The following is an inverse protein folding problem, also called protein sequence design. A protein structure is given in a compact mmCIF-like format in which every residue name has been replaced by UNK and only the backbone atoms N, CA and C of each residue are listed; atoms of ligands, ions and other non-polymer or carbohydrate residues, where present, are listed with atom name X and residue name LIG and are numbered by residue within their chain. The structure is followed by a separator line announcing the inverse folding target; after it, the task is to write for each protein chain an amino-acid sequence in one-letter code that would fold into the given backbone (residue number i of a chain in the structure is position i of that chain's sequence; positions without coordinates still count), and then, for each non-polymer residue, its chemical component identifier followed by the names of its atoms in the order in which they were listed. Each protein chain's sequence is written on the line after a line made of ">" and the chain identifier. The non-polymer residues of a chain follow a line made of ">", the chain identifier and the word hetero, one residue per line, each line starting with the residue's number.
data_IF_974843347149
#
_entry.id   IF_974843347149
#
_cell.length_a   1.000
_cell.length_b   1.000
_cell.length_c   1.000
_cell.angle_alpha   90.00
_cell.angle_beta   90.00
_cell.angle_gamma   90.00
#
_symmetry.space_group_name_H-M   'P 1'
#
loop_
_entity.id
_entity.type
_entity.pdbx_description
1 polymer ?
#
# COMPACT_ATOMS: atom_id res chain seq x y z
N UNK A 1 -24.49 -14.61 3.36
CA UNK A 1 -24.56 -16.27 3.28
C UNK A 1 -23.30 -16.21 1.66
N UNK A 2 -24.01 -16.36 0.84
CA UNK A 2 -22.89 -16.78 -0.99
C UNK A 2 -21.82 -15.96 -0.65
N UNK A 3 -22.20 -14.62 -0.78
CA UNK A 3 -20.66 -14.04 -0.33
C UNK A 3 -19.67 -14.11 0.34
N UNK A 4 -20.21 -14.62 1.81
CA UNK A 4 -19.39 -15.41 2.53
C UNK A 4 -18.98 -16.29 3.27
N UNK A 5 -19.64 -17.13 2.04
CA UNK A 5 -18.84 -18.67 1.64
C UNK A 5 -17.89 -18.41 0.78
N UNK A 6 -17.69 -17.58 -0.24
CA UNK A 6 -16.79 -17.40 -1.07
C UNK A 6 -15.12 -16.63 -0.33
N UNK A 7 -15.44 -15.52 0.18
CA UNK A 7 -14.76 -15.06 0.91
C UNK A 7 -13.82 -15.91 1.89
N UNK A 8 -14.72 -16.86 2.76
CA UNK A 8 -13.99 -17.81 3.61
C UNK A 8 -12.89 -18.96 2.35
N UNK A 9 -13.02 -19.36 1.42
CA UNK A 9 -13.15 -20.08 0.88
C UNK A 9 -11.61 -19.67 0.04
N UNK A 10 -11.39 -18.30 -0.73
CA UNK A 10 -10.45 -17.82 -1.04
C UNK A 10 -9.39 -17.13 0.30
N UNK A 11 -10.12 -17.04 1.51
CA UNK A 11 -8.78 -16.84 2.25
C UNK A 11 -8.51 -18.34 3.13
N UNK A 12 -8.80 -19.32 2.93
CA UNK A 12 -8.17 -20.46 3.33
C UNK A 12 -7.37 -20.43 2.00
N UNK A 13 -7.65 -20.66 0.67
CA UNK A 13 -6.57 -20.76 -0.94
C UNK A 13 -5.20 -19.23 -0.70
N UNK A 14 -5.67 -18.42 -0.15
CA UNK A 14 -4.71 -17.47 0.55
C UNK A 14 -3.77 -17.99 1.55
N UNK A 15 -3.74 -19.10 2.11
CA UNK A 15 -3.28 -19.22 3.55
C UNK A 15 -2.44 -20.49 2.87
N UNK A 16 -3.07 -21.38 1.72
CA UNK A 16 -2.41 -22.57 1.12
C UNK A 16 -0.97 -22.33 0.29
N UNK A 17 -1.38 -21.00 -0.71
CA UNK A 17 -0.74 -20.55 -1.09
C UNK A 17 0.81 -19.44 -0.13
N UNK A 18 0.52 -18.73 0.66
CA UNK A 18 1.39 -17.93 1.41
C UNK A 18 2.24 -19.03 2.28
N UNK A 19 3.43 -18.48 2.18
CA UNK A 19 4.65 -19.36 2.91
C UNK A 19 3.95 -19.56 4.50
N UNK A 20 4.34 -20.36 5.81
CA UNK A 20 4.07 -20.62 6.80
C UNK A 20 4.45 -19.43 7.78
N UNK A 21 5.34 -19.04 7.17
CA UNK A 21 5.86 -17.63 7.82
C UNK A 21 5.75 -16.17 7.70
N UNK A 22 4.47 -16.36 6.99
CA UNK A 22 3.75 -14.78 7.18
C UNK A 22 2.63 -14.87 7.34
N UNK A 23 2.31 -13.40 8.37
CA UNK A 23 1.21 -13.78 8.78
C UNK A 23 0.23 -12.67 7.44
N UNK A 24 -1.43 -13.20 7.70
CA UNK A 24 -1.90 -12.87 6.65
C UNK A 24 -2.99 -12.32 7.67
N UNK A 25 -3.70 -10.86 8.14
CA UNK A 25 -4.66 -10.57 9.24
C UNK A 25 -5.97 -11.02 8.23
N UNK A 26 -6.04 -9.97 7.36
CA UNK A 26 -7.47 -10.18 6.83
C UNK A 26 -7.38 -10.33 5.27
N UNK A 27 -8.29 -10.52 4.45
CA UNK A 27 -8.22 -10.91 2.92
C UNK A 27 -10.19 -10.47 2.54
N UNK A 28 -9.75 -9.48 1.78
CA UNK A 28 -11.17 -8.40 2.05
C UNK A 28 -11.20 -8.10 0.04
N UNK A 29 -12.45 -7.61 -0.17
CA UNK A 29 -13.00 -7.42 -1.75
C UNK A 29 -12.99 -5.68 -1.77
N UNK A 30 -12.11 -5.23 -2.57
CA UNK A 30 -12.29 -3.57 -2.65
C UNK A 30 -12.08 -3.19 -3.71
N UNK A 31 -13.71 -3.12 -4.41
CA UNK A 31 -13.90 -2.96 -5.93
C UNK A 31 -13.59 -4.19 -6.24
N UNK A 32 -12.77 -4.23 -7.87
CA UNK A 32 -12.43 -5.43 -8.51
C UNK A 32 -11.10 -6.21 -8.08
N UNK A 33 -10.95 -5.63 -7.09
CA UNK A 33 -9.55 -6.04 -6.64
C UNK A 33 -9.66 -6.93 -5.08
N UNK A 34 -8.56 -7.97 -4.87
CA UNK A 34 -8.73 -8.80 -3.73
C UNK A 34 -7.57 -8.53 -3.00
N UNK A 35 -7.83 -8.20 -1.92
CA UNK A 35 -6.84 -7.22 -0.44
C UNK A 35 -6.10 -8.37 0.40
N UNK A 36 -5.23 -8.05 0.47
CA UNK A 36 -4.32 -9.05 1.38
C UNK A 36 -3.78 -8.10 2.54
N UNK A 37 -4.28 -8.07 3.50
CA UNK A 37 -3.65 -7.46 4.94
C UNK A 37 -2.39 -7.81 5.49
N UNK A 38 -1.26 -7.62 5.52
CA UNK A 38 -0.15 -8.50 6.21
C UNK A 38 0.46 -7.88 7.37
N UNK A 39 1.14 -8.47 8.36
CA UNK A 39 2.09 -7.41 9.33
C UNK A 39 3.48 -7.92 8.82
N UNK A 40 3.43 -8.81 8.18
CA UNK A 40 4.82 -8.73 7.35
C UNK A 40 4.83 -8.44 5.98
N UNK A 41 4.67 -7.20 5.78
CA UNK A 41 4.78 -6.46 4.34
C UNK A 41 5.97 -6.46 4.03
N UNK A 42 7.02 -5.97 4.78
CA UNK A 42 8.42 -6.16 3.85
C UNK A 42 8.86 -7.17 3.58
N UNK A 43 8.82 -8.17 3.87
CA UNK A 43 9.11 -9.79 3.60
C UNK A 43 8.01 -10.09 2.07
N UNK A 44 6.73 -9.62 2.41
CA UNK A 44 6.26 -9.39 0.62
C UNK A 44 6.61 -8.58 0.14
N UNK A 45 6.93 -7.59 -0.12
CA UNK A 45 7.72 -6.55 -0.39
C UNK A 45 8.86 -7.28 -1.54
N UNK A 46 9.82 -7.52 -0.31
CA UNK A 46 11.26 -8.00 -1.28
C UNK A 46 11.13 -9.70 -1.98
N UNK A 47 9.59 -10.16 -1.69
CA UNK A 47 9.60 -11.01 -2.47
C UNK A 47 8.75 -11.22 -3.82
N UNK A 48 8.78 -10.72 -4.94
CA UNK A 48 7.80 -10.58 -5.88
C UNK A 48 7.12 -11.43 -6.54
N UNK A 49 7.92 -12.90 -6.10
CA UNK A 49 7.11 -14.31 -6.45
C UNK A 49 5.93 -14.74 -5.55
N UNK A 50 5.83 -13.98 -4.51
CA UNK A 50 4.94 -14.11 -3.95
C UNK A 50 3.59 -13.68 -4.02
N UNK A 51 3.18 -12.66 -4.73
CA UNK A 51 2.39 -11.85 -5.30
C UNK A 51 2.18 -12.57 -6.27
N UNK A 52 2.81 -12.76 -7.39
CA UNK A 52 2.36 -13.88 -8.59
C UNK A 52 1.91 -14.89 -8.56
N UNK A 53 2.42 -15.95 -7.23
CA UNK A 53 2.03 -16.67 -7.06
C UNK A 53 0.37 -17.08 -6.87
N UNK A 54 -0.07 -15.87 -6.06
CA UNK A 54 -1.56 -15.68 -5.27
C UNK A 54 -2.33 -15.47 -6.67
N UNK A 55 -1.54 -13.96 -7.23
CA UNK A 55 -2.45 -13.93 -8.42
C UNK A 55 -2.79 -15.20 -9.27
N UNK A 56 -1.74 -15.99 -9.75
CA UNK A 56 -1.68 -17.51 -10.35
C UNK A 56 -2.82 -18.18 -9.92
N UNK A 57 -2.44 -18.44 -8.71
CA UNK A 57 -3.72 -19.21 -7.70
C UNK A 57 -5.03 -19.29 -8.06
N UNK A 58 -4.76 -17.83 -7.73
CA UNK A 58 -6.77 -17.32 -7.46
C UNK A 58 -7.15 -17.05 -8.75
N UNK A 59 -6.51 -16.87 -9.79
CA UNK A 59 -7.36 -16.15 -11.01
C UNK A 59 -7.70 -14.60 -10.32
N UNK A 60 -7.44 -13.84 -9.65
CA UNK A 60 -7.92 -12.90 -9.37
C UNK A 60 -6.76 -11.46 -9.19
N UNK A 61 -6.79 -10.11 -9.26
CA UNK A 61 -6.35 -8.95 -9.14
C UNK A 61 -5.86 -9.08 -8.12
N UNK A 62 -5.35 -9.62 -7.38
CA UNK A 62 -4.63 -9.23 -5.95
C UNK A 62 -3.33 -8.15 -5.62
N UNK A 63 -3.90 -7.69 -4.41
CA UNK A 63 -2.76 -6.51 -4.46
C UNK A 63 -2.73 -6.46 -2.62
N UNK A 64 -1.40 -6.93 -2.19
CA UNK A 64 -0.71 -6.96 -0.75
C UNK A 64 -0.69 -5.37 -0.23
N UNK A 65 -1.17 -5.23 1.14
CA UNK A 65 -1.29 -4.26 1.78
C UNK A 65 -0.07 -4.36 3.14
N UNK A 66 0.35 -3.50 3.89
CA UNK A 66 0.68 -3.33 5.24
C UNK A 66 -0.75 -3.51 6.00
N UNK A 67 -0.70 -4.04 7.26
CA UNK A 67 -1.77 -3.97 7.87
C UNK A 67 -1.57 -1.94 8.99
N UNK A 68 -2.76 -1.72 8.81
CA UNK A 68 -3.12 -0.50 9.56
C UNK A 68 -2.71 -0.59 10.87
N UNK A 69 -2.56 -1.54 12.12
CA UNK A 69 -1.84 -1.44 13.41
C UNK A 69 -0.43 -1.61 12.99
N UNK A 70 0.48 -2.07 11.91
CA UNK A 70 1.82 -1.53 12.06
C UNK A 70 2.22 -0.61 11.19
N UNK A 71 1.39 0.02 10.82
CA UNK A 71 1.97 1.45 10.05
C UNK A 71 1.37 2.41 11.68
N UNK A 72 3.16 3.11 11.16
CA UNK A 72 2.94 4.00 12.18
C UNK A 72 1.92 5.58 11.47
N UNK A 73 1.12 5.62 12.53
CA UNK A 73 0.20 6.61 12.17
C UNK A 73 0.11 8.22 11.78
N UNK A 74 1.49 8.76 12.86
CA UNK A 74 2.29 9.87 13.00
C UNK A 74 2.88 10.21 11.45
N UNK A 75 1.75 10.52 10.46
CA UNK A 75 2.55 11.33 9.34
C UNK A 75 3.63 12.15 9.36
N UNK A 76 3.66 13.09 10.36
CA UNK A 76 4.69 14.10 10.61
C UNK A 76 5.73 13.09 11.18
N UNK A 77 5.94 12.28 12.17
CA UNK A 77 7.10 11.33 12.28
C UNK A 77 7.81 11.03 11.14
N UNK A 78 7.01 10.30 9.80
CA UNK A 78 7.17 9.71 8.74
C UNK A 78 7.84 10.46 7.78
N UNK A 79 7.08 12.25 7.90
CA UNK A 79 7.86 12.88 6.85
C UNK A 79 9.31 13.55 7.63
N UNK A 80 9.59 13.62 8.83
CA UNK A 80 10.99 14.00 9.41
C UNK A 80 11.52 12.82 8.78
N UNK A 81 11.40 11.68 9.63
CA UNK A 81 12.36 10.70 9.24
C UNK A 81 12.58 10.45 7.89
N UNK A 82 11.82 10.49 6.48
CA UNK A 82 11.65 10.54 5.31
C UNK A 82 13.07 12.46 4.79
N UNK A 83 12.99 12.50 5.60
CA UNK A 83 13.75 14.54 5.47
C UNK A 83 14.86 13.81 5.83
N UNK A 84 14.96 13.32 6.84
CA UNK A 84 16.37 13.37 7.34
C UNK A 84 17.36 11.99 6.84
N UNK A 85 16.85 11.59 5.52
CA UNK A 85 17.81 10.72 5.00
C UNK A 85 18.24 10.97 3.25
N UNK A 86 16.82 12.43 2.84
CA UNK A 86 17.24 13.07 1.74
C UNK A 86 18.68 13.89 1.86
N UNK A 87 19.16 14.03 0.57
CA UNK A 87 20.25 15.05 0.23
C UNK A 87 19.74 15.97 0.61
N UNK A 88 20.86 17.35 0.44
CA UNK A 88 20.52 18.25 0.79
C UNK A 88 20.01 19.06 -0.84
N UNK A 89 19.79 18.60 -1.79
CA UNK A 89 19.87 18.94 -3.15
C UNK A 89 17.97 18.78 -3.44
N UNK A 90 17.40 17.89 -2.53
CA UNK A 90 15.74 17.80 -2.05
C UNK A 90 15.12 18.61 -1.14
N UNK A 91 15.13 19.56 -1.81
CA UNK A 91 14.81 20.74 -0.81
C UNK A 91 13.31 20.57 -0.11
N UNK A 92 12.40 20.04 -1.24
CA UNK A 92 10.87 20.08 -0.89
C UNK A 92 10.05 19.03 -1.54
N UNK A 93 10.33 17.82 -0.64
CA UNK A 93 10.06 16.34 -1.02
C UNK A 93 8.02 16.70 -0.29
N UNK A 94 6.84 16.41 -1.32
CA UNK A 94 5.84 16.31 -0.75
C UNK A 94 5.64 14.89 -0.88
N UNK A 95 4.58 14.89 0.43
CA UNK A 95 3.73 13.85 0.75
C UNK A 95 2.65 13.47 0.08
N UNK A 96 2.11 12.61 0.36
CA UNK A 96 0.60 11.86 -0.08
C UNK A 96 0.29 10.68 0.37
N UNK A 97 -0.24 10.49 1.80
CA UNK A 97 -0.80 9.47 2.28
C UNK A 97 -2.28 9.19 2.45
N UNK A 98 -1.86 7.43 1.47
CA UNK A 98 -3.13 7.09 1.31
C UNK A 98 -3.55 5.55 2.36
N UNK A 99 -4.25 6.20 3.38
CA UNK A 99 -4.45 5.39 4.34
C UNK A 99 -5.21 4.12 3.87
N UNK A 100 -6.07 4.04 2.82
CA UNK A 100 -7.00 3.14 2.69
C UNK A 100 -5.57 1.85 1.77
N UNK A 101 -4.84 2.30 0.88
CA UNK A 101 -3.50 1.21 0.48
C UNK A 101 -3.09 1.45 1.31
N UNK A 102 -2.30 1.97 2.43
CA UNK A 102 -1.25 1.88 3.31
C UNK A 102 0.12 2.46 2.43
N UNK A 103 -0.09 3.30 1.51
CA UNK A 103 0.97 3.80 0.18
C UNK A 103 0.83 5.15 1.03
N UNK A 104 2.73 5.59 0.84
CA UNK A 104 2.91 7.02 0.72
C UNK A 104 3.40 6.97 -0.28
N UNK A 105 3.41 8.26 -1.37
CA UNK A 105 3.40 8.93 -2.29
C UNK A 105 4.26 10.15 -1.79
N UNK A 106 5.83 9.66 -2.31
CA UNK A 106 7.27 10.65 -2.02
C UNK A 106 7.66 11.65 -3.35
N UNK A 107 7.08 12.58 -3.70
CA UNK A 107 7.59 13.82 -4.83
C UNK A 107 8.90 14.01 -5.02
N UNK A 108 9.80 14.25 -5.24
CA UNK A 108 10.86 14.08 -5.58
C UNK A 108 11.78 14.43 -6.27
N UNK A 109 12.61 15.99 -6.93
CA UNK A 109 13.05 16.33 -7.95
C UNK A 109 13.94 15.03 -9.11
N UNK A 110 14.92 13.63 -8.02
CA UNK A 110 15.36 12.92 -7.95
C UNK A 110 14.46 11.64 -7.29
N UNK A 111 13.94 10.95 -7.65
CA UNK A 111 13.46 9.80 -7.14
C UNK A 111 14.52 8.59 -6.31
N UNK A 112 15.32 8.71 -7.27
CA UNK A 112 16.78 7.84 -7.57
C UNK A 112 17.51 7.90 -6.01
N UNK A 113 16.96 9.04 -5.42
CA UNK A 113 17.60 9.65 -3.70
C UNK A 113 17.49 8.61 -2.85
N UNK A 114 16.00 8.50 -3.12
CA UNK A 114 15.12 7.95 -1.85
C UNK A 114 15.45 6.61 -1.97
N UNK A 115 15.54 5.94 -3.45
CA UNK A 115 15.94 4.40 -3.60
C UNK A 115 17.22 4.33 -3.33
N UNK A 116 18.18 5.03 -3.45
CA UNK A 116 19.48 4.38 -2.86
C UNK A 116 20.45 3.37 -3.51
N UNK A 117 21.21 2.69 -3.24
CA UNK A 117 21.86 1.84 -4.21
C UNK A 117 21.14 0.22 -3.90
N UNK A 118 21.07 0.23 -5.05
CA UNK A 118 20.28 -1.22 -5.13
C UNK A 118 19.19 -1.28 -4.36
N UNK A 119 18.07 -0.51 -3.89
CA UNK A 119 16.93 -0.55 -3.22
C UNK A 119 17.41 -0.19 -1.81
N UNK A 120 18.60 -0.19 -1.03
CA UNK A 120 18.61 -0.84 0.28
C UNK A 120 17.65 0.37 1.05
N UNK A 121 18.25 1.62 1.11
CA UNK A 121 17.83 3.15 1.71
C UNK A 121 15.97 3.13 1.82
N UNK A 122 15.23 2.59 0.62
CA UNK A 122 13.89 2.52 0.45
C UNK A 122 13.09 1.32 1.55
N UNK A 123 13.96 -0.03 1.81
CA UNK A 123 13.32 -1.18 2.00
C UNK A 123 13.54 -0.91 3.78
N UNK A 124 14.62 -0.14 4.17
CA UNK A 124 15.10 0.48 5.47
C UNK A 124 13.99 1.28 5.62
N UNK A 125 13.25 2.44 4.95
CA UNK A 125 12.61 3.51 5.28
C UNK A 125 11.34 2.22 5.67
N UNK A 126 11.11 0.86 4.55
CA UNK A 126 9.62 0.90 4.52
C UNK A 126 9.54 0.16 5.46
N UNK A 127 11.03 -0.57 5.79
CA UNK A 127 11.07 -1.97 7.26
C UNK A 127 10.29 -0.82 8.65
N UNK A 128 10.80 0.76 8.55
CA UNK A 128 10.73 1.50 9.98
C UNK A 128 9.27 2.29 9.63
N UNK A 129 8.53 2.60 8.60
CA UNK A 129 7.30 3.39 9.08
C UNK A 129 6.34 2.45 9.26
N UNK A 130 6.59 0.83 8.01
CA UNK A 130 5.76 0.15 7.83
C UNK A 130 4.83 0.70 6.92
N UNK A 131 4.97 1.62 5.92
CA UNK A 131 4.35 2.20 4.79
C UNK A 131 4.64 1.30 3.49
N UNK A 132 3.99 1.39 2.51
CA UNK A 132 4.58 1.14 1.28
C UNK A 132 4.91 2.76 0.90
N UNK A 133 6.02 2.71 0.76
CA UNK A 133 6.75 3.97 0.00
C UNK A 133 6.71 4.04 -1.41
N UNK A 134 6.78 4.82 -2.06
CA UNK A 134 6.63 5.26 -3.45
C UNK A 134 6.99 6.14 -4.11
N UNK A 135 8.65 6.39 -4.30
CA UNK A 135 9.13 7.51 -4.69
C UNK A 135 8.63 7.59 -6.44
N UNK A 136 8.28 8.93 -6.50
CA UNK A 136 7.64 9.40 -7.64
C UNK A 136 8.61 10.78 -8.18
N UNK A 137 8.46 11.24 -9.39
CA UNK A 137 9.26 12.56 -9.87
C UNK A 137 8.12 13.63 -9.60
N UNK A 138 8.47 14.68 -9.07
CA UNK A 138 7.61 15.74 -8.77
C UNK A 138 7.60 16.02 -10.14
N UNK A 139 6.21 16.55 -10.28
CA UNK A 139 5.78 17.18 -11.48
C UNK A 139 6.29 18.93 -11.72
N UNK A 140 6.98 19.24 -13.16
CA UNK A 140 7.58 20.12 -13.17
C UNK A 140 6.43 21.69 -12.65
N UNK A 141 4.84 21.12 -12.66
CA UNK A 141 4.32 22.32 -12.46
C UNK A 141 2.96 21.40 -11.68
N UNK A 142 3.05 22.14 -10.50
CA UNK A 142 1.86 22.32 -9.54
C UNK A 142 0.78 22.19 -9.81
N UNK A 143 -0.49 21.23 -9.73
CA UNK A 143 -2.02 21.27 -10.42
C UNK A 143 -2.71 21.26 -9.22
N UNK A 144 -3.48 22.59 -8.97
CA UNK A 144 -4.28 22.89 -7.98
C UNK A 144 -5.34 21.38 -7.60
N UNK A 145 -5.96 21.46 -9.23
CA UNK A 145 -7.07 20.28 -9.26
C UNK A 145 -6.71 19.37 -8.77
N UNK A 146 -5.41 18.94 -8.71
CA UNK A 146 -4.97 17.02 -8.38
C UNK A 146 -5.06 17.13 -6.85
N UNK A 147 -4.35 18.79 -6.47
CA UNK A 147 -4.07 18.54 -4.70
C UNK A 147 -5.60 18.66 -4.23
N UNK A 148 -6.28 19.05 -4.66
CA UNK A 148 -7.48 19.15 -4.32
C UNK A 148 -8.29 17.88 -4.49
N UNK A 149 -8.42 17.31 -5.22
CA UNK A 149 -9.00 15.65 -5.75
C UNK A 149 -8.16 14.69 -4.41
N UNK A 150 -7.15 15.00 -4.15
CA UNK A 150 -6.38 14.31 -3.53
C UNK A 150 -6.81 14.65 -2.35
N UNK A 151 -7.01 15.43 -1.88
CA UNK A 151 -7.35 16.28 -0.32
C UNK A 151 -9.15 15.94 0.00
N UNK A 152 -9.80 15.51 -1.22
CA UNK A 152 -11.00 15.54 -1.10
C UNK A 152 -11.02 13.77 -0.85
N UNK A 153 -10.70 12.89 -1.81
CA UNK A 153 -10.31 11.54 -1.62
C UNK A 153 -9.52 11.04 -0.22
N UNK A 154 -8.64 11.41 0.35
CA UNK A 154 -8.74 11.65 1.78
C UNK A 154 -9.50 12.32 3.25
N UNK A 155 -10.39 13.27 2.59
CA UNK A 155 -11.50 13.54 3.33
C UNK A 155 -12.95 12.71 3.48
N UNK A 156 -12.82 11.59 2.28
CA UNK A 156 -14.22 10.78 2.22
C UNK A 156 -13.32 9.50 2.36
N UNK A 157 -12.36 9.41 3.19
CA UNK A 157 -11.75 8.16 3.10
C UNK A 157 -13.15 7.05 3.56
N UNK A 158 -13.79 7.15 4.97
CA UNK A 158 -14.03 5.60 5.08
C UNK A 158 -15.95 6.17 4.51
N UNK A 159 -16.42 6.60 3.83
CA UNK A 159 -16.87 6.12 2.66
C UNK A 159 -16.70 5.68 1.56
N UNK A 160 -15.72 6.01 1.06
CA UNK A 160 -14.80 5.44 0.02
C UNK A 160 -14.25 3.98 0.42
N UNK A 161 -14.20 4.01 1.66
CA UNK A 161 -14.36 2.05 1.98
C UNK A 161 -15.18 1.39 1.95
N UNK A 162 -16.02 1.74 2.54
CA UNK A 162 -17.83 1.29 2.30
C UNK A 162 -18.26 1.04 0.99
N UNK A 163 -17.91 2.29 0.06
CA UNK A 163 -18.55 1.58 -1.45
C UNK A 163 -17.80 1.04 -1.98
N UNK A 164 -16.37 0.82 -1.45
CA UNK A 164 -15.03 -0.29 -2.28
C UNK A 164 -15.88 -1.85 -1.65
N UNK A 165 -15.76 -1.53 -0.38
CA UNK A 165 -16.18 -3.13 0.02
C UNK A 165 -18.18 -3.61 -0.40
N UNK A 166 -18.89 -2.51 -1.10
CA UNK A 166 -20.08 -2.75 -1.40
C UNK A 166 -20.01 -3.63 -2.33
N UNK A 167 -18.57 -2.93 -3.34
CA UNK A 167 -18.88 -3.08 -5.20
C UNK A 167 -17.92 -4.28 -5.01
N UNK A 168 -17.20 -4.49 -4.11
CA UNK A 168 -16.29 -5.67 -4.21
C UNK A 168 -17.44 -7.29 -3.87
N UNK A 169 -18.20 -7.22 -3.11
CA UNK A 169 -19.44 -7.83 -3.06
C UNK A 169 -19.91 -7.96 -3.69
N UNK A 170 -20.22 -7.10 -4.64
CA UNK A 170 -21.36 -6.78 -5.37
C UNK A 170 -20.30 -8.00 -7.11
N UNK A 171 -19.47 -7.43 -7.02
CA UNK A 171 -18.43 -8.24 -8.00
C UNK A 171 -18.25 -9.94 -8.33
N UNK A 172 -18.02 -9.82 -6.91
CA UNK A 172 -17.77 -11.67 -6.43
C UNK A 172 -19.16 -12.07 -6.45
N UNK A 173 -20.31 -11.82 -6.33
CA UNK A 173 -21.56 -12.64 -6.32
C UNK A 173 -22.11 -13.83 -7.51
#
# INVERSE_FOLDING_TARGET
>A
MAADNSISNIREEVRRIVPSGLDVTSVEFEGPTLVIYTKDFDKFSENANITKLLATGLKKRVDVRPDPSTMVQDTDSIEKMIRARLPEDETEPSFDFDFDTGVVTVELANPGALVGKGGQQLNDIKKECGWNVKPVRAPPIHSKTISDVRGYMRYARDERANILMKIGKFITR
#
